data_IF_155383354639
#
_entry.id   IF_155383354639
#
_cell.length_a   1.000
_cell.length_b   1.000
_cell.length_c   1.000
_cell.angle_alpha   90.00
_cell.angle_beta   90.00
_cell.angle_gamma   90.00
#
_symmetry.space_group_name_H-M   'P 1'
#
loop_
_entity.id
_entity.type
_entity.pdbx_description
1 polymer ?
#
# COMPACT_ATOMS: atom_id res chain seq x y z
N UNK A 1 3.75 3.13 -10.07
CA UNK A 1 4.55 2.60 -9.72
C UNK A 1 5.97 2.65 -9.95
N UNK A 2 6.54 3.88 -10.35
CA UNK A 2 8.03 4.50 -10.38
C UNK A 2 8.79 4.42 -8.98
N UNK A 3 8.13 4.65 -8.01
CA UNK A 3 8.89 4.57 -6.68
C UNK A 3 9.37 3.53 -6.37
N UNK A 4 8.72 2.34 -7.07
CA UNK A 4 9.79 0.71 -6.26
C UNK A 4 10.64 0.46 -6.95
N UNK A 5 11.24 0.77 -7.98
CA UNK A 5 12.39 0.64 -8.70
C UNK A 5 13.58 1.27 -7.24
N UNK A 6 13.11 1.95 -6.71
CA UNK A 6 14.27 2.53 -5.66
C UNK A 6 14.10 2.41 -4.59
N UNK A 7 13.40 1.43 -4.00
CA UNK A 7 13.41 0.77 -3.00
C UNK A 7 13.70 -0.87 -3.38
N UNK A 8 14.00 -1.12 -4.14
CA UNK A 8 13.89 -2.81 -5.12
C UNK A 8 15.50 -3.14 -4.53
N UNK A 9 16.39 -2.58 -3.97
CA UNK A 9 17.74 -3.11 -3.62
C UNK A 9 17.71 -3.26 -1.76
N UNK A 10 16.50 -2.71 -1.41
CA UNK A 10 16.54 -2.48 0.34
C UNK A 10 15.87 -4.00 0.55
N UNK A 11 15.65 -4.65 -0.10
CA UNK A 11 15.57 -6.28 0.08
C UNK A 11 14.03 -6.81 1.02
N UNK A 12 13.38 -5.56 1.10
CA UNK A 12 11.86 -6.27 1.93
C UNK A 12 11.29 -7.00 0.91
N UNK A 13 10.98 -8.45 1.68
CA UNK A 13 10.21 -9.71 1.75
C UNK A 13 8.84 -8.91 1.53
N UNK A 14 7.53 -7.90 2.07
CA UNK A 14 7.16 -7.40 1.95
C UNK A 14 6.78 -6.53 1.66
N UNK A 15 5.71 -5.57 0.69
CA UNK A 15 5.79 -3.95 0.61
C UNK A 15 4.01 -3.88 0.78
N UNK A 16 3.40 -3.46 1.97
CA UNK A 16 2.44 -2.75 2.02
C UNK A 16 1.80 -1.21 1.58
N UNK A 17 0.88 -1.33 1.16
CA UNK A 17 0.92 0.28 0.26
C UNK A 17 -0.89 0.25 0.82
N UNK A 18 -0.64 1.68 1.68
CA UNK A 18 -2.11 2.12 1.77
C UNK A 18 -2.34 3.56 0.66
N UNK A 19 -3.37 3.45 0.23
CA UNK A 19 -4.19 4.50 -0.88
C UNK A 19 -5.80 4.76 -0.21
N UNK A 20 -6.51 5.59 -0.43
CA UNK A 20 -7.65 6.63 -0.66
C UNK A 20 -8.33 5.83 -2.18
N UNK A 21 -7.28 6.26 -3.11
CA UNK A 21 -7.95 6.49 -4.18
C UNK A 21 -8.16 5.17 -5.27
N UNK A 22 -7.99 4.39 -4.90
CA UNK A 22 -7.68 2.65 -5.05
C UNK A 22 -8.66 1.97 -6.53
N UNK A 23 -9.62 3.02 -6.62
CA UNK A 23 -10.18 2.22 -7.83
C UNK A 23 -9.22 2.40 -9.11
N UNK A 24 -10.37 1.87 -10.37
CA UNK A 24 -9.68 1.96 -11.81
C UNK A 24 -10.32 3.42 -12.13
N UNK A 25 -8.74 4.16 -12.20
CA UNK A 25 -8.49 5.65 -12.77
C UNK A 25 -8.38 6.60 -11.81
N UNK A 26 -8.28 6.19 -10.59
CA UNK A 26 -8.00 6.91 -9.17
C UNK A 26 -6.32 6.84 -9.13
N UNK A 27 -5.52 7.91 -8.53
CA UNK A 27 -4.39 8.30 -9.10
C UNK A 27 -3.42 6.81 -7.65
N UNK A 28 -3.93 6.27 -6.94
CA UNK A 28 -2.97 5.08 -5.74
C UNK A 28 -3.14 4.02 -7.10
N UNK A 29 -4.34 3.88 -8.07
CA UNK A 29 -4.57 2.19 -8.83
C UNK A 29 -3.48 1.77 -8.98
N UNK A 30 -2.53 2.36 -9.83
CA UNK A 30 -1.34 1.41 -10.59
C UNK A 30 -0.43 0.78 -9.08
N UNK A 31 -0.19 1.20 -8.26
CA UNK A 31 0.33 1.26 -7.35
C UNK A 31 0.04 0.16 -6.30
N UNK A 32 -1.22 0.39 -6.08
CA UNK A 32 -2.06 -0.86 -5.67
C UNK A 32 -2.54 -2.09 -5.87
N UNK A 33 -3.01 -1.88 -6.83
CA UNK A 33 -2.61 -3.48 -8.13
C UNK A 33 -1.06 -4.10 -8.60
N UNK A 34 -0.26 -3.38 -7.87
CA UNK A 34 1.34 -3.99 -8.69
C UNK A 34 1.59 -5.47 -7.62
N UNK A 35 1.93 -6.13 -8.18
CA UNK A 35 2.07 -7.56 -7.87
C UNK A 35 2.57 -7.89 -7.07
N UNK A 36 3.91 -6.75 -6.86
CA UNK A 36 4.91 -6.74 -5.35
C UNK A 36 4.35 -5.79 -4.56
N UNK A 37 3.20 -5.72 -4.29
CA UNK A 37 2.09 -4.87 -3.27
C UNK A 37 1.18 -5.35 -2.51
N UNK A 38 1.09 -5.54 -1.42
CA UNK A 38 0.05 -6.05 -0.44
C UNK A 38 -0.70 -4.54 -0.31
N UNK A 39 -2.11 -4.15 -1.45
CA UNK A 39 -2.42 -3.30 -1.16
C UNK A 39 -4.02 -3.11 -0.48
N UNK A 40 -3.68 -1.49 0.58
CA UNK A 40 -4.65 -1.60 1.59
C UNK A 40 -5.68 0.04 0.91
N UNK A 41 -7.12 -0.67 0.49
CA UNK A 41 -8.03 0.61 0.27
C UNK A 41 -8.22 0.88 1.64
N UNK A 42 -8.10 2.45 2.03
CA UNK A 42 -9.08 3.48 3.20
C UNK A 42 -9.60 4.35 2.43
N UNK A 43 -10.38 4.64 3.45
CA UNK A 43 -11.09 5.93 3.44
C UNK A 43 -11.02 6.84 4.08
N UNK A 44 -10.06 6.96 5.11
CA UNK A 44 -9.66 7.98 6.17
C UNK A 44 -8.55 8.10 6.95
N UNK A 45 -7.79 8.55 7.66
CA UNK A 45 -6.44 8.15 8.65
C UNK A 45 -6.66 7.05 9.35
N UNK A 46 -7.85 7.77 10.28
CA UNK A 46 -8.22 6.34 10.82
C UNK A 46 -8.66 4.65 11.21
N UNK A 47 -8.42 4.78 9.50
CA UNK A 47 -9.14 3.33 8.71
C UNK A 47 -7.47 3.15 8.66
N UNK A 48 -6.56 3.71 8.03
CA UNK A 48 -5.08 3.34 8.31
C UNK A 48 -5.04 2.85 9.46
N UNK A 49 -5.11 3.50 10.46
CA UNK A 49 -3.98 3.36 12.01
C UNK A 49 -4.93 1.63 12.27
N UNK A 50 -6.48 1.36 12.00
CA UNK A 50 -7.22 0.77 12.14
C UNK A 50 -6.33 -0.91 11.49
N UNK A 51 -5.81 -0.26 10.55
CA UNK A 51 -5.29 -1.39 9.59
C UNK A 51 -4.48 -1.80 10.16
N UNK A 52 -3.23 -1.03 10.13
CA UNK A 52 -1.77 -1.11 10.88
C UNK A 52 -1.73 -1.71 12.38
N UNK A 53 -2.72 -1.70 13.09
CA UNK A 53 -2.99 -1.73 14.69
C UNK A 53 -3.77 -3.59 14.29
N UNK A 54 -4.31 -3.51 12.96
CA UNK A 54 -4.70 -5.52 13.20
C UNK A 54 -3.15 -6.45 12.42
N UNK A 55 -2.50 -5.28 11.38
CA UNK A 55 -1.30 -5.98 10.77
C UNK A 55 -0.01 -5.85 11.41
N UNK A 56 0.15 -5.44 12.70
CA UNK A 56 1.09 -5.19 13.59
C UNK A 56 0.87 -5.16 15.15
N UNK A 57 0.19 -6.19 15.72
CA UNK A 57 -0.31 -6.23 17.06
C UNK A 57 1.10 -6.30 17.52
N UNK A 58 1.36 -5.39 18.41
CA UNK A 58 1.92 -4.97 19.68
C UNK A 58 1.90 -6.41 21.12
#
# INVERSE_FOLDING_TARGET
TYCLRHIESEGFTTIHFFGDKTFKGGNDYEIYTHPKIIGHSVSSPEDTIRELKQLFPI
#
